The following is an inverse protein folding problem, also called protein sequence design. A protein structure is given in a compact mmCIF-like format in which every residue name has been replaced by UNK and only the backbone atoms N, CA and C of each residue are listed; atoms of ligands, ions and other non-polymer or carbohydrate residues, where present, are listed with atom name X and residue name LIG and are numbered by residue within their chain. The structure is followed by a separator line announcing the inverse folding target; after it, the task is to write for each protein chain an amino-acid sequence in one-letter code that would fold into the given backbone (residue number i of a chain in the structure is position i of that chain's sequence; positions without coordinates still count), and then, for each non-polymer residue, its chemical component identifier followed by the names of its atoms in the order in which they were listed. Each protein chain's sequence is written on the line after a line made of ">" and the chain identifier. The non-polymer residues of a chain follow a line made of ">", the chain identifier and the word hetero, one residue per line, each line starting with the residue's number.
data_IF_927730995783
#
_entry.id   IF_927730995783
#
_cell.length_a   1.000
_cell.length_b   1.000
_cell.length_c   1.000
_cell.angle_alpha   90.00
_cell.angle_beta   90.00
_cell.angle_gamma   90.00
#
_symmetry.space_group_name_H-M   'P 1'
#
loop_
_entity.id
_entity.type
_entity.pdbx_description
1 polymer ?
#
# COMPACT_ATOMS: atom_id res chain seq x y z
N UNK A 1 18.09 7.33 6.98
CA UNK A 1 16.67 7.27 7.07
C UNK A 1 16.06 7.61 5.38
N UNK A 2 16.93 7.10 4.17
CA UNK A 2 16.36 7.58 2.99
C UNK A 2 15.79 6.44 2.67
N UNK A 3 15.22 5.36 2.44
CA UNK A 3 14.02 4.15 2.01
C UNK A 3 13.03 4.78 1.38
N UNK A 4 12.27 5.71 1.76
CA UNK A 4 11.26 6.55 1.41
C UNK A 4 11.65 7.17 0.37
N UNK A 5 12.35 8.25 -0.01
CA UNK A 5 12.55 9.62 -0.84
C UNK A 5 12.50 8.67 -2.10
N UNK A 6 11.37 9.71 -2.84
CA UNK A 6 10.58 9.44 -4.05
C UNK A 6 10.04 8.41 -4.43
N UNK A 7 8.93 8.24 -3.03
CA UNK A 7 7.74 7.21 -3.16
C UNK A 7 6.66 8.01 -3.57
N UNK A 8 5.70 7.63 -4.37
CA UNK A 8 4.12 7.76 -4.42
C UNK A 8 3.47 8.30 -3.64
N UNK A 9 3.95 7.49 -2.14
CA UNK A 9 3.14 7.54 -1.21
C UNK A 9 3.66 8.14 -0.14
N UNK A 10 2.85 8.65 0.70
CA UNK A 10 3.73 8.90 2.19
C UNK A 10 3.80 7.82 2.95
N UNK A 11 5.27 7.49 3.70
CA UNK A 11 5.27 6.33 4.70
C UNK A 11 4.50 5.36 5.45
N UNK A 12 3.28 6.66 6.52
CA UNK A 12 2.22 5.64 6.61
C UNK A 12 1.19 5.22 5.98
N UNK A 13 1.35 5.12 4.91
CA UNK A 13 0.32 4.77 3.97
C UNK A 13 1.05 3.32 3.14
N UNK A 14 2.47 3.09 3.12
CA UNK A 14 2.91 2.06 2.38
C UNK A 14 3.08 1.34 3.61
N UNK A 15 3.31 1.93 5.10
CA UNK A 15 2.94 0.87 6.54
C UNK A 15 2.23 0.54 6.60
N UNK A 16 1.08 0.82 6.25
CA UNK A 16 -0.34 -0.09 6.75
C UNK A 16 -1.05 -1.01 5.74
N UNK A 17 -0.39 -0.44 4.27
CA UNK A 17 -0.76 -1.07 3.33
C UNK A 17 -0.33 -2.61 3.69
N UNK A 18 1.19 -2.31 3.49
CA UNK A 18 2.38 -3.80 4.06
C UNK A 18 1.94 -4.37 5.39
N UNK A 19 1.01 -3.47 6.57
CA UNK A 19 0.59 -4.45 7.59
C UNK A 19 -0.35 -5.18 7.20
N UNK A 20 -1.39 -4.63 6.08
CA UNK A 20 -2.46 -5.30 5.52
C UNK A 20 -2.10 -7.09 4.89
N UNK A 21 -1.29 -6.41 4.22
CA UNK A 21 -0.79 -7.30 3.40
C UNK A 21 -0.06 -8.83 4.34
N UNK A 22 0.74 -8.49 5.30
CA UNK A 22 1.32 -9.26 6.07
C UNK A 22 0.28 -10.15 7.37
N UNK A 23 -0.67 -8.93 7.60
CA UNK A 23 -1.42 -9.48 8.76
C UNK A 23 -2.80 -10.35 8.35
N UNK A 24 -3.35 -9.80 6.47
CA UNK A 24 -4.81 -10.91 6.59
C UNK A 24 -4.10 -11.69 5.54
N UNK A 25 -2.54 -11.73 4.92
CA UNK A 25 -2.35 -12.45 4.03
C UNK A 25 -2.97 -11.88 2.20
N UNK A 26 -3.20 -10.81 2.22
CA UNK A 26 -3.87 -10.55 1.09
C UNK A 26 -3.26 -10.23 -0.43
N UNK A 27 -3.78 -10.50 -1.04
CA UNK A 27 -3.21 -10.63 -2.68
C UNK A 27 -3.23 -8.90 -2.40
N UNK A 28 -2.23 -8.54 -3.53
CA UNK A 28 -1.76 -7.40 -3.99
C UNK A 28 -3.25 -5.90 -4.05
N UNK A 29 -4.31 -6.91 -4.86
CA UNK A 29 -5.51 -6.21 -5.55
C UNK A 29 -6.26 -6.34 -4.19
N UNK A 30 -6.74 -7.07 -3.52
CA UNK A 30 -7.44 -7.00 -1.88
C UNK A 30 -6.75 -5.94 -0.72
N UNK A 31 -5.25 -6.00 -1.19
CA UNK A 31 -4.82 -4.76 -0.45
C UNK A 31 -5.39 -2.82 -1.01
N UNK A 32 -5.17 -3.18 -2.59
CA UNK A 32 -5.72 -1.90 -3.36
C UNK A 32 -7.13 -1.48 -3.15
N UNK A 33 -7.74 -2.45 -2.89
CA UNK A 33 -9.49 -2.23 -2.08
C UNK A 33 -9.26 -1.66 -0.96
N UNK A 34 -8.86 -2.71 0.15
CA UNK A 34 -9.06 -2.25 1.25
C UNK A 34 -8.23 -0.40 1.18
N UNK A 35 -7.35 -0.10 0.62
CA UNK A 35 -7.10 1.28 0.24
C UNK A 35 -7.75 2.41 -0.46
N UNK A 36 -8.42 1.88 -1.17
CA UNK A 36 -9.82 2.80 -2.08
C UNK A 36 -10.81 2.57 -1.37
N UNK A 37 -11.38 1.81 -0.19
CA UNK A 37 -11.97 1.94 0.61
C UNK A 37 -12.28 2.88 1.86
N UNK A 38 -10.74 3.16 2.37
CA UNK A 38 -10.18 3.64 2.87
C UNK A 38 -9.77 5.81 2.05
N UNK A 39 -10.25 5.73 0.53
CA UNK A 39 -10.18 6.98 -0.18
C UNK A 39 -8.48 7.12 -0.58
N UNK A 40 -8.01 5.88 -0.19
CA UNK A 40 -6.56 6.05 -1.28
C UNK A 40 -6.45 5.37 -2.23
N UNK A 41 -6.47 6.26 -3.25
CA UNK A 41 -6.27 5.21 -4.73
C UNK A 41 -4.88 4.92 -4.98
N UNK A 42 -4.81 3.63 -4.70
CA UNK A 42 -3.87 2.71 -5.17
C UNK A 42 -4.02 1.88 -5.95
N UNK A 43 -3.31 1.82 -7.12
CA UNK A 43 -3.15 0.85 -8.55
C UNK A 43 -2.89 -0.29 -8.33
N UNK A 44 -3.09 -1.55 -8.09
CA UNK A 44 -2.01 -3.01 -8.01
C UNK A 44 -0.75 -3.37 -8.40
N UNK A 45 -0.93 -2.01 -9.87
CA UNK A 45 -0.04 -1.97 -10.67
C UNK A 45 1.75 -1.02 -9.66
N UNK A 46 0.79 0.03 -8.73
CA UNK A 46 1.93 0.82 -8.24
C UNK A 46 2.53 0.21 -6.97
N UNK A 47 1.73 -0.91 -6.18
CA UNK A 47 2.57 -1.79 -5.10
C UNK A 47 3.27 -2.83 -5.91
N UNK A 48 3.11 -3.23 -6.82
CA UNK A 48 4.76 -4.20 -7.65
C UNK A 48 5.69 -3.53 -8.36
N UNK A 49 5.69 -1.68 -7.97
CA UNK A 49 7.03 -1.34 -8.54
C UNK A 49 7.72 -1.07 -7.85
#
# INVERSE_FOLDING_TARGET
>A
MRYFKGKQFKKDIILVAVGYYCRFSLSYRGVSELLRERGISAHPTTLRR
#
